data_IF_370692742075
#
_entry.id   IF_370692742075
#
_cell.length_a   1.000
_cell.length_b   1.000
_cell.length_c   1.000
_cell.angle_alpha   90.00
_cell.angle_beta   90.00
_cell.angle_gamma   90.00
#
_symmetry.space_group_name_H-M   'P 1'
#
loop_
_entity.id
_entity.type
_entity.pdbx_description
1 polymer ?
#
# COMPACT_ATOMS: atom_id res chain seq x y z
N UNK A 1 2.37 9.66 -32.50
CA UNK A 1 1.57 10.46 -32.51
C UNK A 1 2.27 11.26 -31.71
N UNK A 2 3.04 12.15 -31.93
CA UNK A 2 3.34 13.56 -31.14
C UNK A 2 2.15 14.56 -30.81
N UNK A 3 1.80 14.51 -29.18
CA UNK A 3 0.30 14.69 -28.81
C UNK A 3 0.80 16.63 -29.04
N UNK A 4 0.15 17.68 -28.42
CA UNK A 4 0.11 18.98 -28.68
C UNK A 4 0.12 19.83 -27.93
N UNK A 5 0.35 19.62 -26.99
CA UNK A 5 0.94 20.39 -25.15
C UNK A 5 1.77 19.15 -24.62
N UNK A 6 2.89 19.57 -24.15
CA UNK A 6 3.63 19.18 -22.86
C UNK A 6 3.23 19.59 -21.72
N UNK A 7 3.26 18.71 -20.24
CA UNK A 7 3.26 19.13 -18.87
C UNK A 7 4.02 20.07 -18.34
N UNK A 8 3.66 21.51 -18.15
CA UNK A 8 5.03 22.57 -17.82
C UNK A 8 5.84 21.92 -16.57
N UNK A 9 5.36 21.17 -15.99
CA UNK A 9 6.36 20.83 -14.24
C UNK A 9 7.29 19.60 -15.05
N UNK A 10 6.72 18.47 -16.13
CA UNK A 10 7.75 17.52 -15.93
C UNK A 10 8.10 17.04 -17.87
N UNK A 11 7.05 17.64 -18.47
CA UNK A 11 7.33 17.70 -19.97
C UNK A 11 6.71 16.61 -20.59
N UNK A 12 6.00 15.66 -20.14
CA UNK A 12 4.82 15.07 -20.34
C UNK A 12 3.68 15.32 -21.38
N UNK A 13 4.11 14.60 -22.31
CA UNK A 13 3.26 14.81 -23.80
C UNK A 13 1.78 14.90 -23.43
N UNK A 14 1.06 15.50 -23.56
CA UNK A 14 -0.72 15.70 -23.44
C UNK A 14 -1.08 16.47 -24.42
N UNK A 15 -2.66 15.53 -24.41
CA UNK A 15 -3.46 16.12 -25.48
C UNK A 15 -4.55 17.18 -24.83
N UNK A 16 -4.17 18.16 -23.92
CA UNK A 16 -4.92 19.07 -23.69
C UNK A 16 -3.63 20.08 -23.06
N UNK A 17 -4.02 21.13 -22.48
CA UNK A 17 -3.17 22.41 -22.07
C UNK A 17 -2.66 22.10 -20.22
N UNK A 18 -1.80 21.87 -19.86
CA UNK A 18 -2.14 21.93 -18.30
C UNK A 18 -0.76 21.02 -17.82
N UNK A 19 -1.42 20.88 -16.13
CA UNK A 19 -0.62 19.89 -15.58
C UNK A 19 -0.83 18.68 -15.99
N UNK A 20 0.07 17.54 -16.30
CA UNK A 20 -0.70 15.80 -16.62
C UNK A 20 -0.76 15.75 -15.00
N UNK A 21 -1.46 14.35 -15.00
CA UNK A 21 -2.54 14.23 -13.65
C UNK A 21 -1.34 13.76 -12.85
N UNK A 22 -0.68 13.03 -13.04
CA UNK A 22 0.80 13.31 -11.88
C UNK A 22 1.32 14.42 -11.21
N UNK A 23 1.60 15.35 -12.09
CA UNK A 23 2.46 16.94 -11.56
C UNK A 23 0.71 17.76 -10.89
N UNK A 24 0.01 17.29 -11.57
CA UNK A 24 -1.62 17.74 -11.26
C UNK A 24 -1.71 17.15 -9.36
N UNK A 25 -1.76 16.29 -9.26
CA UNK A 25 -1.81 15.02 -7.80
C UNK A 25 -0.95 15.38 -7.01
N UNK A 26 0.50 15.39 -7.51
CA UNK A 26 1.70 16.17 -6.34
C UNK A 26 1.63 17.92 -6.51
N UNK A 27 0.79 18.71 -7.07
CA UNK A 27 0.54 19.66 -6.72
C UNK A 27 -0.45 20.02 -5.42
N UNK A 28 -2.14 18.89 -5.48
CA UNK A 28 -2.62 18.88 -4.54
C UNK A 28 -2.20 19.07 -3.57
N UNK A 29 -1.26 17.85 -3.06
CA UNK A 29 -0.50 17.37 -1.82
C UNK A 29 0.14 18.40 -1.67
N UNK A 30 1.24 18.86 -2.45
CA UNK A 30 1.93 20.18 -1.88
C UNK A 30 1.10 21.07 -1.25
N UNK A 31 -0.48 21.49 -1.96
CA UNK A 31 -1.11 22.26 -1.44
C UNK A 31 -1.85 22.10 0.23
N UNK A 32 -1.97 20.64 0.28
CA UNK A 32 -2.64 20.15 1.27
C UNK A 32 -1.74 20.25 2.49
N UNK A 33 -0.19 19.90 2.09
CA UNK A 33 1.07 19.94 3.36
C UNK A 33 0.92 21.64 3.65
N UNK A 34 0.14 22.58 2.89
CA UNK A 34 1.03 23.88 3.63
C UNK A 34 -0.67 24.81 4.16
N UNK A 35 -1.88 24.08 4.07
CA UNK A 35 -2.88 24.40 4.48
C UNK A 35 -2.86 25.06 5.84
N UNK A 36 -3.55 26.33 6.55
CA UNK A 36 -3.29 27.05 7.71
C UNK A 36 -4.16 26.08 8.75
N UNK A 37 -4.00 26.31 9.76
CA UNK A 37 -4.78 26.31 11.36
C UNK A 37 -6.53 26.14 10.40
N UNK A 38 -6.69 27.52 10.18
CA UNK A 38 -8.02 27.67 9.79
C UNK A 38 -8.70 27.11 8.80
N UNK A 39 -7.83 27.25 7.40
CA UNK A 39 -7.84 26.08 6.15
C UNK A 39 -8.59 25.10 6.82
N UNK A 40 -7.75 24.04 7.20
CA UNK A 40 -7.79 23.01 7.88
C UNK A 40 -8.94 22.53 9.03
N UNK A 41 -9.32 23.26 9.53
CA UNK A 41 -10.17 23.74 10.87
C UNK A 41 -11.96 23.59 9.87
N UNK A 42 -11.63 24.62 8.73
CA UNK A 42 -12.84 24.66 7.43
C UNK A 42 -12.79 23.26 6.88
N UNK A 43 -12.09 23.02 6.68
CA UNK A 43 -11.33 20.93 5.55
C UNK A 43 -12.70 19.91 6.60
N UNK A 44 -12.22 20.41 8.47
CA UNK A 44 -12.85 19.20 8.67
C UNK A 44 -14.34 19.76 9.42
N UNK A 45 -14.65 21.14 9.21
CA UNK A 45 -16.34 20.94 9.22
C UNK A 45 -16.74 20.62 8.08
N UNK A 46 -16.60 20.84 7.01
CA UNK A 46 -16.96 20.46 5.85
C UNK A 46 -17.04 19.11 5.36
N UNK A 47 -15.96 18.18 6.13
CA UNK A 47 -16.04 16.66 6.02
C UNK A 47 -17.02 16.29 6.97
N UNK A 48 -17.44 17.13 7.79
CA UNK A 48 -18.07 16.28 9.43
C UNK A 48 -20.13 16.78 8.50
N UNK A 49 -20.17 17.92 7.93
CA UNK A 49 -21.18 18.48 7.11
C UNK A 49 -21.85 17.27 6.26
N UNK A 50 -20.49 16.73 5.26
CA UNK A 50 -20.94 15.87 4.29
C UNK A 50 -20.23 14.42 4.42
N UNK A 51 -20.89 13.83 6.06
CA UNK A 51 -20.15 12.77 6.41
C UNK A 51 -20.86 11.43 5.69
N UNK A 52 -22.04 11.14 5.05
CA UNK A 52 -22.73 10.35 3.98
C UNK A 52 -21.65 10.20 3.25
N UNK A 53 -21.07 11.07 2.68
CA UNK A 53 -20.46 11.24 1.06
C UNK A 53 -19.20 12.33 1.05
N UNK A 54 -18.30 11.54 1.87
CA UNK A 54 -17.33 11.93 2.11
C UNK A 54 -16.20 12.94 1.51
N UNK A 55 -16.10 14.25 1.43
CA UNK A 55 -15.45 14.66 0.12
C UNK A 55 -13.83 13.86 0.50
N UNK A 56 -13.30 14.72 -1.26
CA UNK A 56 -12.03 13.61 -1.31
C UNK A 56 -10.59 14.76 -0.29
N UNK A 57 -10.77 15.45 0.14
CA UNK A 57 -10.39 16.65 0.75
C UNK A 57 -9.83 15.31 1.91
N UNK A 58 -10.44 14.76 2.48
CA UNK A 58 -10.51 13.81 3.79
C UNK A 58 -9.54 13.24 3.22
N UNK A 59 -8.96 12.49 2.18
CA UNK A 59 -7.64 11.74 1.76
C UNK A 59 -6.48 12.52 1.71
N UNK A 60 -6.66 13.70 1.66
CA UNK A 60 -5.01 15.17 1.74
C UNK A 60 -5.21 15.48 3.31
N UNK A 61 -6.23 15.20 4.13
CA UNK A 61 -5.88 14.85 5.70
C UNK A 61 -5.17 13.98 6.33
N UNK A 62 -5.70 12.81 5.99
CA UNK A 62 -5.49 11.70 6.32
C UNK A 62 -3.53 11.64 6.04
N UNK A 63 -3.31 11.42 4.58
CA UNK A 63 -2.25 10.93 3.62
C UNK A 63 -1.42 11.88 4.27
N UNK A 64 -1.58 13.47 4.09
CA UNK A 64 -0.79 14.21 4.51
C UNK A 64 -0.55 14.77 5.85
N UNK A 65 -1.04 14.25 6.96
CA UNK A 65 -1.02 14.80 8.43
C UNK A 65 -1.04 13.36 9.22
N UNK A 66 -1.87 12.44 8.86
CA UNK A 66 -1.80 11.32 9.78
C UNK A 66 -2.53 11.26 11.03
N UNK A 67 -3.53 12.01 10.71
CA UNK A 67 -4.37 12.04 12.04
C UNK A 67 -5.99 12.73 11.10
N UNK A 68 -6.85 12.49 12.35
CA UNK A 68 -8.85 13.28 11.88
C UNK A 68 -8.54 14.16 12.93
N UNK A 69 -9.34 14.97 13.09
CA UNK A 69 -10.09 15.44 14.71
C UNK A 69 -10.99 14.10 15.04
N UNK A 70 -11.17 14.35 16.16
CA UNK A 70 -11.60 12.85 17.01
C UNK A 70 -13.66 13.51 16.58
N UNK A 71 -13.87 14.53 16.26
CA UNK A 71 -15.60 14.73 15.63
C UNK A 71 -15.80 14.47 14.50
N UNK A 72 -14.77 14.14 13.64
CA UNK A 72 -14.92 13.16 12.23
C UNK A 72 -15.42 12.08 12.28
N UNK A 73 -14.91 10.91 13.21
CA UNK A 73 -15.35 9.42 13.25
C UNK A 73 -16.50 9.65 14.32
N UNK A 74 -16.85 10.37 14.98
CA UNK A 74 -18.06 10.78 15.93
C UNK A 74 -19.10 10.71 15.34
N UNK A 75 -18.96 11.92 14.13
CA UNK A 75 -20.02 12.16 13.17
C UNK A 75 -20.66 11.04 12.20
N UNK A 76 -19.49 10.34 11.66
CA UNK A 76 -19.79 9.37 10.92
C UNK A 76 -20.42 7.61 11.51
N UNK A 77 -19.91 7.68 12.77
CA UNK A 77 -20.61 6.67 13.54
C UNK A 77 -22.25 7.34 13.96
N UNK A 78 -22.52 8.45 14.34
CA UNK A 78 -23.59 8.92 14.06
C UNK A 78 -24.54 8.53 13.30
N UNK A 79 -24.32 8.88 11.99
CA UNK A 79 -24.62 8.79 10.69
C UNK A 79 -24.59 7.13 10.44
N UNK A 80 -23.88 6.07 11.14
CA UNK A 80 -24.05 5.31 10.23
C UNK A 80 -23.20 5.38 8.96
N UNK A 81 -22.34 5.78 8.92
CA UNK A 81 -21.61 5.92 7.59
C UNK A 81 -20.30 5.17 7.70
N UNK A 82 -19.75 3.99 7.02
CA UNK A 82 -18.72 2.83 7.54
C UNK A 82 -17.80 3.18 6.52
N UNK A 83 -17.89 4.11 5.23
CA UNK A 83 -16.75 4.19 4.11
C UNK A 83 -16.45 5.72 4.28
N UNK A 84 -15.37 5.69 4.06
CA UNK A 84 -14.63 5.15 3.78
C UNK A 84 -13.81 4.34 5.32
N UNK A 85 -13.72 2.84 5.30
CA UNK A 85 -13.03 2.50 6.86
C UNK A 85 -11.97 3.07 7.44
N UNK A 86 -11.21 4.01 6.48
CA UNK A 86 -10.29 4.65 6.86
C UNK A 86 -10.48 5.79 7.66
N UNK A 87 -12.06 6.53 8.00
CA UNK A 87 -11.68 7.36 8.91
C UNK A 87 -11.72 7.06 10.44
N UNK A 88 -11.91 5.87 10.93
CA UNK A 88 -12.14 4.85 11.89
C UNK A 88 -10.35 4.76 12.28
N UNK A 89 -9.44 4.74 11.64
CA UNK A 89 -8.12 4.99 11.81
C UNK A 89 -7.59 5.41 13.48
N UNK A 90 -7.43 4.58 14.43
CA UNK A 90 -7.23 4.74 15.71
C UNK A 90 -8.66 5.80 16.10
N UNK A 91 -9.33 5.67 16.36
CA UNK A 91 -10.46 6.58 16.15
C UNK A 91 -10.57 6.65 17.85
N UNK A 92 -11.02 7.63 18.69
CA UNK A 92 -11.18 7.66 19.65
C UNK A 92 -12.03 6.40 20.58
N UNK A 93 -12.17 5.96 21.94
CA UNK A 93 -12.32 4.78 22.42
C UNK A 93 -14.36 4.56 22.26
N UNK A 94 -14.60 5.83 22.41
CA UNK A 94 -15.73 5.81 22.48
C UNK A 94 -16.67 5.42 21.00
N UNK A 95 -15.92 5.92 19.84
CA UNK A 95 -16.21 5.29 18.82
C UNK A 95 -15.84 4.33 18.13
N UNK A 96 -14.83 3.52 18.66
CA UNK A 96 -14.65 2.04 18.67
C UNK A 96 -15.76 1.19 19.37
N UNK A 97 -16.41 1.52 20.81
CA UNK A 97 -17.24 0.69 21.60
C UNK A 97 -18.39 0.93 20.85
N UNK A 98 -18.85 2.54 20.30
CA UNK A 98 -19.99 2.13 19.24
C UNK A 98 -20.22 1.02 18.11
N UNK A 99 -18.74 1.21 17.46
CA UNK A 99 -18.61 0.60 15.77
C UNK A 99 -18.76 -1.08 16.66
N UNK A 100 -17.92 -1.98 18.07
CA UNK A 100 -18.60 -2.93 18.32
C UNK A 100 -19.88 -3.07 18.73
N UNK A 101 -20.56 -2.28 18.98
CA UNK A 101 -22.11 -2.36 19.36
C UNK A 101 -23.15 -2.29 18.07
N UNK A 102 -22.76 -1.27 17.53
CA UNK A 102 -23.32 -1.68 16.04
C UNK A 102 -23.09 -3.09 15.15
N UNK A 103 -22.06 -3.52 15.30
CA UNK A 103 -21.75 -4.80 14.66
C UNK A 103 -22.25 -5.88 15.53
N UNK A 104 -22.61 -6.15 17.12
CA UNK A 104 -23.28 -6.76 17.79
C UNK A 104 -25.19 -6.57 17.83
N UNK A 105 -25.38 -5.51 16.99
CA UNK A 105 -26.55 -5.38 16.62
C UNK A 105 -27.39 -5.45 15.08
N UNK A 106 -26.39 -5.89 14.22
CA UNK A 106 -26.79 -5.85 12.94
C UNK A 106 -26.69 -7.00 12.58
N UNK A 107 -27.80 -7.56 11.79
CA UNK A 107 -28.11 -8.68 11.07
C UNK A 107 -27.90 -8.59 9.65
N UNK A 108 -27.34 -7.43 8.94
CA UNK A 108 -27.28 -7.50 7.73
C UNK A 108 -25.47 -7.67 7.60
N UNK A 109 -25.32 -8.62 6.73
CA UNK A 109 -23.79 -8.62 6.16
C UNK A 109 -23.39 -7.96 5.44
N UNK A 110 -23.71 -7.31 4.34
CA UNK A 110 -23.07 -5.95 4.23
C UNK A 110 -22.18 -4.71 5.33
N UNK A 111 -23.71 -4.72 6.15
CA UNK A 111 -23.14 -3.39 7.40
C UNK A 111 -22.10 -4.51 8.18
N UNK A 112 -22.17 -5.27 8.97
CA UNK A 112 -21.24 -6.04 9.09
C UNK A 112 -19.52 -6.49 8.67
N UNK A 113 -19.67 -6.54 7.58
CA UNK A 113 -18.31 -5.99 6.64
C UNK A 113 -17.80 -4.79 6.58
N UNK A 114 -18.53 -4.09 6.38
CA UNK A 114 -18.15 -2.17 6.56
C UNK A 114 -17.70 -2.70 7.98
N UNK A 115 -18.42 -2.47 9.39
CA UNK A 115 -18.36 -2.60 10.78
C UNK A 115 -16.96 -3.44 11.09
N UNK A 116 -16.46 -4.21 10.09
CA UNK A 116 -15.36 -5.28 10.32
C UNK A 116 -14.28 -4.43 9.96
N UNK A 117 -14.31 -3.81 9.06
CA UNK A 117 -13.14 -3.14 8.20
C UNK A 117 -12.76 -1.87 9.11
N UNK A 118 -13.79 -1.28 9.41
CA UNK A 118 -13.92 -0.44 10.56
C UNK A 118 -12.86 -0.70 11.85
N UNK A 119 -13.36 -1.90 12.51
CA UNK A 119 -12.70 -2.42 13.49
C UNK A 119 -11.19 -2.74 13.53
N UNK A 120 -10.88 -3.72 12.22
CA UNK A 120 -9.71 -3.36 11.20
C UNK A 120 -8.55 -2.24 11.55
N UNK A 121 -9.21 -0.84 10.99
CA UNK A 121 -8.72 0.44 11.41
C UNK A 121 -8.72 1.12 12.71
N UNK A 122 -9.26 0.29 14.03
CA UNK A 122 -9.36 0.37 15.20
C UNK A 122 -7.87 -0.08 15.77
N UNK A 123 -7.83 -1.03 15.44
CA UNK A 123 -6.73 -2.00 15.64
C UNK A 123 -6.15 -2.05 17.18
N UNK A 124 -7.10 -1.87 18.42
CA UNK A 124 -6.25 -2.29 19.59
C UNK A 124 -7.15 -3.69 20.22
N UNK A 125 -6.96 -3.90 21.68
CA UNK A 125 -6.91 -4.94 21.96
C UNK A 125 -8.38 -5.47 22.15
N UNK A 126 -9.39 -4.19 22.10
CA UNK A 126 -10.79 -4.79 22.15
C UNK A 126 -11.51 -4.76 20.57
N UNK A 127 -10.55 -4.27 19.62
CA UNK A 127 -10.93 -4.21 18.20
C UNK A 127 -10.78 -6.28 18.27
N UNK A 128 -9.29 -6.45 18.33
CA UNK A 128 -8.89 -7.88 18.32
C UNK A 128 -10.15 -9.09 18.95
N UNK A 129 -10.39 -8.54 20.50
CA UNK A 129 -11.00 -9.22 21.04
C UNK A 129 -13.30 -9.20 20.29
N UNK A 130 -13.18 -8.76 20.00
CA UNK A 130 -14.75 -8.04 19.13
C UNK A 130 -14.41 -9.11 17.99
N UNK A 131 -13.45 -8.99 17.14
CA UNK A 131 -13.40 -9.72 15.59
C UNK A 131 -12.92 -11.43 16.04
N UNK A 132 -11.67 -11.52 16.83
CA UNK A 132 -11.89 -12.73 17.69
C UNK A 132 -13.02 -13.54 18.26
N UNK A 133 -13.94 -13.09 19.00
CA UNK A 133 -14.80 -13.70 19.56
C UNK A 133 -16.14 -13.89 18.16
N UNK A 134 -16.21 -12.82 16.98
CA UNK A 134 -16.73 -13.65 16.05
C UNK A 134 -16.12 -14.59 15.08
N UNK A 135 -14.77 -14.93 15.16
CA UNK A 135 -14.21 -15.96 14.28
C UNK A 135 -15.44 -17.60 14.82
N UNK A 136 -14.84 -17.31 16.88
CA UNK A 136 -14.88 -18.38 17.49
C UNK A 136 -16.82 -18.47 17.18
N UNK A 137 -17.62 -18.03 17.34
CA UNK A 137 -18.80 -17.69 17.63
C UNK A 137 -19.69 -16.65 16.51
N UNK A 138 -19.08 -17.47 15.00
CA UNK A 138 -19.52 -16.85 13.76
C UNK A 138 -21.41 -16.61 14.01
N UNK A 139 -21.69 -15.20 13.87
CA UNK A 139 -23.38 -14.79 13.66
C UNK A 139 -23.91 -15.04 12.03
N UNK A 140 -25.29 -15.33 12.21
CA UNK A 140 -25.76 -15.93 10.87
C UNK A 140 -25.26 -15.10 9.62
N UNK A 141 -25.11 -13.83 9.25
CA UNK A 141 -24.64 -13.23 8.47
C UNK A 141 -23.31 -13.93 7.77
N UNK A 142 -22.68 -14.49 8.49
CA UNK A 142 -20.89 -14.80 8.25
C UNK A 142 -20.84 -15.97 7.12
N UNK A 143 -21.57 -16.70 7.04
CA UNK A 143 -22.05 -17.64 5.72
C UNK A 143 -22.08 -16.51 4.06
N UNK A 144 -22.50 -15.41 4.41
CA UNK A 144 -23.21 -14.11 3.04
C UNK A 144 -21.52 -13.69 2.69
N UNK A 145 -20.71 -13.88 4.04
CA UNK A 145 -19.32 -13.38 3.86
C UNK A 145 -18.39 -14.04 2.98
N UNK A 146 -16.87 -13.98 2.44
CA UNK A 146 -15.98 -14.26 1.35
C UNK A 146 -15.07 -14.63 2.38
N UNK A 147 -14.55 -13.95 3.58
CA UNK A 147 -13.67 -14.34 4.03
C UNK A 147 -14.03 -14.01 6.16
N UNK A 148 -13.16 -14.61 7.20
CA UNK A 148 -12.90 -14.59 7.87
C UNK A 148 -12.83 -13.18 8.70
N UNK A 149 -13.28 -12.47 9.72
CA UNK A 149 -12.95 -11.54 10.59
C UNK A 149 -11.17 -11.67 10.85
N UNK A 150 -10.43 -12.25 10.98
CA UNK A 150 -8.98 -11.97 10.91
C UNK A 150 -8.41 -11.44 9.74
N UNK A 151 -8.99 -11.75 8.48
CA UNK A 151 -8.94 -10.64 6.75
C UNK A 151 -9.19 -9.38 7.22
N UNK A 152 -10.53 -8.97 7.97
CA UNK A 152 -10.91 -7.74 7.96
C UNK A 152 -9.72 -7.05 8.84
N UNK A 153 -9.30 -7.73 9.37
CA UNK A 153 -8.13 -6.86 10.65
C UNK A 153 -6.94 -6.39 9.26
N UNK A 154 -6.97 -7.12 8.54
CA UNK A 154 -5.89 -7.07 7.53
C UNK A 154 -5.88 -5.35 7.09
N UNK A 155 -7.30 -4.87 6.37
CA UNK A 155 -7.45 -3.70 6.24
C UNK A 155 -6.92 -2.69 6.86
N UNK A 156 -6.82 -3.01 7.94
CA UNK A 156 -5.64 -2.25 9.14
C UNK A 156 -4.48 -2.17 9.47
N UNK A 157 -4.07 -3.13 8.43
CA UNK A 157 -2.32 -3.78 8.51
C UNK A 157 -1.90 -4.53 9.64
N UNK A 158 -2.73 -5.08 10.46
CA UNK A 158 -2.66 -6.69 11.20
C UNK A 158 -4.07 -7.50 10.71
N UNK A 159 -3.42 -9.19 12.00
CA UNK A 159 -4.26 -10.11 11.65
C UNK A 159 -3.92 -10.70 13.22
N UNK A 160 -4.75 -11.70 13.47
CA UNK A 160 -4.20 -12.57 14.17
C UNK A 160 -4.86 -13.77 13.93
N UNK A 161 -4.29 -15.01 14.73
CA UNK A 161 -4.40 -16.52 14.82
C UNK A 161 -6.10 -16.80 15.56
N UNK A 162 -6.43 -17.98 16.01
CA UNK A 162 -7.20 -18.74 16.43
C UNK A 162 -6.99 -18.33 18.10
N UNK A 163 -5.78 -18.79 18.36
CA UNK A 163 -6.11 -18.14 19.57
C UNK A 163 -5.66 -16.73 20.49
N UNK A 164 -5.52 -15.56 19.68
CA UNK A 164 -6.04 -14.53 19.48
C UNK A 164 -4.34 -13.57 19.64
N UNK A 165 -3.19 -14.84 18.91
CA UNK A 165 -1.77 -13.75 18.92
C UNK A 165 -1.73 -13.00 18.01
N UNK A 166 -1.49 -11.56 18.20
CA UNK A 166 -1.45 -10.73 17.38
C UNK A 166 -0.36 -10.52 16.29
N UNK A 167 -0.28 -10.28 15.03
CA UNK A 167 0.47 -10.04 14.27
C UNK A 167 0.07 -8.78 12.89
N UNK A 168 1.15 -8.10 13.80
CA UNK A 168 1.29 -6.51 12.06
C UNK A 168 1.54 -7.20 11.30
N UNK A 169 1.56 -6.20 9.89
CA UNK A 169 1.44 -6.73 8.64
C UNK A 169 2.18 -5.54 8.73
N UNK A 170 1.90 -3.93 8.79
CA UNK A 170 2.01 -3.08 8.22
C UNK A 170 3.78 -2.52 8.80
N UNK A 171 4.02 -0.94 8.89
CA UNK A 171 5.07 -0.25 9.51
C UNK A 171 4.59 0.62 10.23
N UNK A 172 4.66 1.34 11.21
CA UNK A 172 4.55 2.28 11.73
C UNK A 172 5.33 4.20 11.48
N UNK A 173 6.30 3.23 10.10
CA UNK A 173 7.23 4.56 9.46
C UNK A 173 7.04 4.17 7.95
N UNK A 174 7.13 5.36 7.46
CA UNK A 174 6.62 5.70 6.32
C UNK A 174 7.71 6.35 5.94
N UNK A 175 8.19 5.78 4.53
CA UNK A 175 9.15 6.96 3.35
C UNK A 175 8.90 6.92 2.27
N UNK A 176 8.77 8.14 1.21
CA UNK A 176 9.04 8.20 -0.30
C UNK A 176 10.01 7.64 -0.83
N UNK A 177 10.01 6.88 -2.22
CA UNK A 177 10.71 7.43 -3.15
C UNK A 177 10.77 8.69 -3.72
N UNK A 178 12.03 9.27 -3.80
CA UNK A 178 12.05 10.26 -4.72
C UNK A 178 12.99 10.33 -6.09
N UNK A 179 13.37 11.09 -7.18
CA UNK A 179 14.52 11.20 -8.01
C UNK A 179 16.04 11.74 -7.23
N UNK A 180 16.37 10.83 -7.64
CA UNK A 180 18.01 11.68 -7.18
C UNK A 180 18.41 12.61 -8.24
N UNK A 181 19.09 13.77 -7.44
CA UNK A 181 19.40 14.84 -8.16
C UNK A 181 21.07 14.63 -9.15
N UNK A 182 21.65 13.23 -9.01
CA UNK A 182 22.79 12.74 -9.41
C UNK A 182 23.65 11.50 -9.03
N UNK A 183 23.80 10.93 -10.33
CA UNK A 183 24.29 9.42 -10.05
C UNK A 183 25.26 9.00 -8.62
N UNK A 184 25.91 10.25 -7.91
CA UNK A 184 26.44 10.11 -6.60
C UNK A 184 25.20 9.52 -5.14
N UNK A 185 24.03 10.45 -6.07
CA UNK A 185 23.27 10.44 -4.73
C UNK A 185 22.50 8.94 -4.95
N UNK A 186 21.98 8.51 -6.42
CA UNK A 186 21.71 7.35 -6.68
C UNK A 186 22.60 6.23 -6.30
N UNK A 187 23.97 6.39 -6.25
CA UNK A 187 24.80 5.31 -6.04
C UNK A 187 25.28 5.16 -4.41
N UNK A 188 24.41 6.09 -3.32
CA UNK A 188 24.51 5.73 -2.14
C UNK A 188 23.41 5.43 -1.52
N UNK A 189 22.32 5.89 -2.01
CA UNK A 189 20.75 5.07 -1.83
C UNK A 189 21.11 3.92 -1.38
N UNK A 190 20.26 3.28 0.08
CA UNK A 190 20.19 1.94 0.45
C UNK A 190 19.34 1.26 -0.53
N UNK A 191 18.50 1.64 -0.92
CA UNK A 191 17.35 1.39 -2.17
C UNK A 191 17.48 1.78 -3.30
N UNK A 192 17.71 0.27 -3.65
CA UNK A 192 17.52 0.43 -5.42
C UNK A 192 16.39 -0.05 -5.95
N UNK A 193 15.39 0.21 -6.96
CA UNK A 193 14.87 -0.20 -7.55
C UNK A 193 14.78 -0.57 -9.42
N UNK A 194 14.44 -1.70 -9.45
CA UNK A 194 14.58 -2.56 -10.89
C UNK A 194 16.05 -2.65 -11.45
N UNK A 195 16.86 -3.25 -10.68
CA UNK A 195 18.38 -3.47 -11.27
C UNK A 195 18.09 -4.46 -12.44
N UNK A 196 18.09 -4.23 -13.84
CA UNK A 196 18.24 -5.55 -14.45
C UNK A 196 19.14 -6.63 -13.75
N UNK A 197 19.01 -7.61 -14.36
CA UNK A 197 19.64 -9.45 -13.96
C UNK A 197 20.89 -9.29 -15.23
N UNK A 198 21.10 -9.92 -15.30
CA UNK A 198 21.86 -10.64 -16.12
C UNK A 198 20.90 -11.69 -17.23
N UNK A 199 20.40 -12.62 -16.37
CA UNK A 199 19.27 -13.61 -16.74
C UNK A 199 17.97 -13.59 -17.50
N UNK A 200 17.55 -14.32 -18.38
CA UNK A 200 16.26 -13.76 -19.12
C UNK A 200 15.01 -14.65 -18.37
N UNK A 201 14.48 -14.03 -18.09
CA UNK A 201 13.03 -14.92 -17.89
C UNK A 201 12.41 -16.32 -18.57
N UNK A 202 12.70 -17.57 -17.75
CA UNK A 202 12.98 -18.56 -18.84
C UNK A 202 11.14 -18.89 -19.19
N UNK A 203 9.80 -18.11 -18.94
CA UNK A 203 8.03 -18.25 -19.49
C UNK A 203 8.64 -17.16 -20.87
N UNK A 204 8.80 -16.26 -20.82
CA UNK A 204 8.50 -14.96 -21.43
C UNK A 204 10.01 -14.50 -22.33
N UNK A 205 10.86 -15.07 -22.11
CA UNK A 205 12.56 -14.28 -22.54
C UNK A 205 12.91 -13.21 -22.04
N UNK A 206 12.15 -11.70 -21.22
CA UNK A 206 11.96 -10.48 -20.92
C UNK A 206 13.58 -10.77 -20.05
N UNK A 207 13.85 -9.59 -19.84
CA UNK A 207 15.01 -9.40 -18.70
C UNK A 207 14.38 -9.50 -17.42
N UNK A 208 15.11 -10.26 -16.58
CA UNK A 208 14.94 -10.62 -15.32
C UNK A 208 15.33 -9.16 -14.33
N UNK A 209 14.76 -9.09 -13.07
CA UNK A 209 15.34 -7.62 -12.31
C UNK A 209 14.90 -7.78 -10.79
N UNK A 210 15.84 -6.90 -9.98
CA UNK A 210 15.45 -7.09 -9.12
C UNK A 210 14.95 -5.72 -8.24
N UNK A 211 13.90 -5.73 -8.22
CA UNK A 211 12.65 -5.01 -8.31
C UNK A 211 12.88 -4.27 -7.18
N UNK A 212 13.64 -4.44 -6.12
CA UNK A 212 13.99 -3.92 -5.00
C UNK A 212 15.18 -4.47 -4.49
N UNK A 213 16.16 -3.99 -4.35
CA UNK A 213 17.17 -4.04 -3.74
C UNK A 213 17.54 -2.98 -2.57
N UNK A 214 17.55 -3.83 -1.13
CA UNK A 214 17.43 -3.12 -0.14
C UNK A 214 17.84 -3.29 0.80
N UNK A 215 19.44 -2.22 1.72
CA UNK A 215 19.91 -2.62 2.79
C UNK A 215 19.38 -1.95 4.12
N UNK A 216 19.34 -2.88 4.94
CA UNK A 216 18.23 -2.94 5.89
C UNK A 216 19.06 -2.28 7.05
N UNK A 217 20.40 -2.29 6.92
CA UNK A 217 21.73 -1.93 7.97
C UNK A 217 21.48 -0.66 7.81
N UNK A 218 20.96 0.54 6.59
CA UNK A 218 20.61 1.80 7.06
C UNK A 218 19.91 2.11 8.04
N UNK A 219 20.78 3.05 8.56
CA UNK A 219 19.77 3.60 10.00
C UNK A 219 18.13 3.81 9.98
N UNK A 220 17.80 4.28 8.61
CA UNK A 220 16.21 5.19 8.44
C UNK A 220 15.59 3.56 8.11
N UNK A 221 15.99 2.43 7.74
CA UNK A 221 15.55 1.07 7.69
C UNK A 221 15.25 -0.03 8.44
N UNK A 222 16.22 0.46 9.65
CA UNK A 222 15.68 -0.29 10.96
C UNK A 222 14.82 -0.59 11.45
N UNK A 223 13.73 -0.04 11.27
CA UNK A 223 12.20 -0.26 11.63
C UNK A 223 11.52 -1.72 10.87
N UNK A 224 12.49 -2.31 9.79
CA UNK A 224 11.85 -2.80 8.97
C UNK A 224 13.13 -4.45 9.97
N UNK A 225 13.72 -4.40 10.64
CA UNK A 225 14.33 -5.32 11.64
C UNK A 225 15.10 -6.24 10.30
N UNK A 226 15.68 -5.84 9.14
CA UNK A 226 16.54 -6.67 8.44
C UNK A 226 17.52 -6.37 8.62
N UNK A 227 18.65 -6.94 9.36
CA UNK A 227 20.10 -7.30 9.31
C UNK A 227 21.40 -7.68 8.38
N UNK A 228 20.67 -6.69 6.86
CA UNK A 228 21.55 -7.07 5.87
C UNK A 228 20.91 -6.22 4.29
N UNK A 229 21.21 -7.28 3.38
CA UNK A 229 20.63 -7.33 2.41
C UNK A 229 18.96 -7.69 1.64
N UNK A 230 17.99 -7.11 1.43
CA UNK A 230 17.15 -7.63 0.89
C UNK A 230 16.74 -7.24 -0.65
N UNK A 231 16.83 -8.46 -1.00
CA UNK A 231 16.50 -8.71 -2.85
C UNK A 231 15.23 -9.33 -3.18
N UNK A 232 14.36 -8.53 -3.99
CA UNK A 232 13.25 -9.07 -4.36
C UNK A 232 13.63 -9.01 -5.96
N UNK A 233 13.43 -10.32 -7.29
CA UNK A 233 13.55 -10.51 -7.76
C UNK A 233 12.03 -11.09 -8.68
N UNK A 234 11.89 -10.34 -9.93
CA UNK A 234 10.62 -11.02 -10.65
C UNK A 234 11.23 -10.67 -12.13
N UNK A 235 10.54 -11.32 -12.60
CA UNK A 235 10.44 -11.20 -14.17
C UNK A 235 9.28 -9.80 -14.44
N UNK A 236 9.19 -8.52 -14.39
CA UNK A 236 8.52 -7.48 -14.78
C UNK A 236 7.38 -7.85 -15.62
N UNK A 237 7.88 -8.49 -16.26
CA UNK A 237 6.33 -8.95 -17.32
C UNK A 237 5.74 -10.21 -17.12
N UNK A 238 5.72 -10.35 -16.48
CA UNK A 238 5.01 -11.95 -15.94
C UNK A 238 4.43 -11.33 -14.47
N UNK A 239 4.84 -10.37 -13.76
CA UNK A 239 3.99 -10.35 -12.58
C UNK A 239 3.22 -9.58 -12.97
N UNK A 240 2.96 -9.12 -13.87
CA UNK A 240 1.38 -8.19 -14.16
C UNK A 240 0.35 -9.34 -14.57
N UNK A 241 0.82 -10.94 -14.95
CA UNK A 241 -0.18 -11.79 -15.28
C UNK A 241 -0.09 -13.00 -14.20
N UNK A 242 0.84 -13.13 -13.63
CA UNK A 242 0.86 -13.87 -12.55
C UNK A 242 -0.18 -14.02 -11.04
N UNK A 243 -0.14 -15.01 -10.70
CA UNK A 243 -0.09 -14.82 -9.21
C UNK A 243 1.02 -14.67 -8.29
N UNK A 244 1.51 -14.09 -7.25
CA UNK A 244 2.23 -13.43 -6.35
C UNK A 244 3.66 -14.35 -6.84
N UNK A 245 4.64 -13.68 -7.63
CA UNK A 245 5.78 -13.88 -8.17
C UNK A 245 7.11 -14.49 -6.32
N UNK A 246 6.77 -15.22 -6.47
CA UNK A 246 7.95 -15.20 -5.00
C UNK A 246 9.57 -15.40 -5.43
N UNK A 247 9.98 -14.73 -4.27
CA UNK A 247 11.79 -14.96 -4.43
C UNK A 247 12.05 -15.43 -2.60
N UNK A 248 13.50 -15.91 -2.73
CA UNK A 248 14.17 -15.69 -1.23
C UNK A 248 15.15 -15.65 -1.52
N UNK A 249 15.23 -14.45 -0.40
CA UNK A 249 16.56 -13.79 -0.09
C UNK A 249 17.83 -14.31 0.59
N UNK A 250 18.35 -13.67 0.21
CA UNK A 250 19.53 -14.03 1.51
C UNK A 250 20.37 -12.89 2.09
N UNK A 251 20.45 -12.60 3.18
CA UNK A 251 21.09 -11.66 3.72
C UNK A 251 22.15 -10.75 3.38
N UNK A 252 23.24 -11.38 2.45
CA UNK A 252 24.22 -10.81 1.58
C UNK A 252 23.96 -10.14 0.09
N UNK A 253 22.40 -10.53 0.40
CA UNK A 253 22.15 -9.45 -0.91
C UNK A 253 21.73 -10.69 -2.23
N UNK A 254 21.74 -11.99 -2.34
CA UNK A 254 21.31 -12.77 -3.48
C UNK A 254 19.93 -12.83 -3.25
N UNK A 255 19.54 -13.48 -4.14
CA UNK A 255 18.07 -13.66 -4.64
C UNK A 255 17.79 -14.55 -5.90
N UNK A 256 16.99 -15.96 -5.36
CA UNK A 256 16.73 -17.27 -6.44
C UNK A 256 15.36 -16.78 -6.42
N UNK A 257 14.49 -16.57 -7.64
CA UNK A 257 13.02 -16.77 -8.03
C UNK A 257 12.44 -18.42 -8.08
N UNK A 258 11.27 -18.49 -6.97
CA UNK A 258 10.53 -19.69 -6.77
C UNK A 258 10.32 -19.97 -8.30
N UNK A 259 9.46 -20.92 -8.36
CA UNK A 259 8.86 -21.48 -9.72
C UNK A 259 7.41 -20.88 -9.84
N UNK A 260 6.67 -20.57 -10.91
CA UNK A 260 5.53 -20.05 -11.04
C UNK A 260 4.90 -20.37 -12.18
N UNK A 261 3.66 -20.75 -12.51
CA UNK A 261 3.09 -21.00 -13.59
C UNK A 261 3.21 -19.98 -14.29
N UNK A 262 3.30 -20.49 -16.14
CA UNK A 262 3.64 -19.93 -17.34
C UNK A 262 2.45 -19.46 -17.40
N UNK A 263 2.59 -17.91 -17.83
CA UNK A 263 1.15 -16.98 -17.65
C UNK A 263 0.85 -16.97 -19.69
N UNK A 264 1.56 -17.55 -20.27
CA UNK A 264 1.67 -17.64 -21.85
C UNK A 264 2.31 -17.01 -22.65
N UNK A 265 1.85 -16.38 -23.87
CA UNK A 265 2.76 -15.35 -24.54
C UNK A 265 2.21 -13.92 -24.48
N UNK A 266 2.01 -13.33 -23.22
CA UNK A 266 1.81 -12.63 -23.12
C UNK A 266 3.27 -10.88 -22.86
N UNK A 267 3.41 -11.03 -23.48
CA UNK A 267 4.73 -9.73 -23.81
C UNK A 267 4.47 -8.69 -23.93
N UNK A 268 4.43 -7.99 -23.01
CA UNK A 268 4.54 -6.55 -22.69
C UNK A 268 5.70 -5.93 -23.77
N UNK A 269 5.81 -4.82 -24.86
CA UNK A 269 6.38 -4.33 -25.68
C UNK A 269 7.54 -4.40 -25.27
N UNK A 270 9.06 -4.99 -25.67
CA UNK A 270 10.62 -5.09 -24.36
C UNK A 270 11.14 -3.68 -24.60
N UNK A 271 10.71 -2.85 -25.77
CA UNK A 271 11.46 -1.39 -25.61
C UNK A 271 11.02 -0.57 -24.77
N UNK A 272 10.01 -0.75 -24.30
CA UNK A 272 8.80 -0.29 -22.87
C UNK A 272 9.68 -0.70 -21.36
N UNK A 273 9.70 -1.85 -21.31
CA UNK A 273 10.09 -2.87 -20.43
C UNK A 273 11.47 -2.17 -20.07
N UNK A 274 12.81 -1.73 -20.80
CA UNK A 274 13.63 -1.70 -20.39
C UNK A 274 14.25 -0.36 -19.98
N UNK A 275 12.93 0.44 -19.99
CA UNK A 275 13.11 2.02 -19.38
C UNK A 275 12.83 1.96 -17.75
N UNK A 276 12.23 0.96 -17.41
CA UNK A 276 12.15 0.58 -15.98
C UNK A 276 13.71 0.65 -15.47
N UNK A 277 14.24 0.75 -16.14
CA UNK A 277 16.12 0.25 -15.56
C UNK A 277 16.92 1.35 -15.41
N UNK A 278 16.06 2.63 -16.39
CA UNK A 278 16.42 3.81 -16.50
C UNK A 278 16.38 4.46 -15.35
N UNK A 279 15.26 3.97 -14.38
CA UNK A 279 14.57 5.21 -13.40
C UNK A 279 15.94 5.39 -12.33
N UNK A 280 16.06 6.72 -11.28
CA UNK A 280 17.21 7.26 -10.50
C UNK A 280 16.07 7.14 -8.97
N UNK A 281 15.25 6.16 -8.91
CA UNK A 281 14.01 6.26 -7.72
C UNK A 281 15.32 5.86 -6.48
N UNK A 282 15.31 6.55 -5.02
CA UNK A 282 16.07 6.47 -4.43
C UNK A 282 15.58 6.72 -3.05
N UNK A 283 15.82 6.27 -2.00
CA UNK A 283 14.55 6.61 -0.45
C UNK A 283 14.86 8.02 0.10
N UNK A 284 13.44 8.02 0.25
CA UNK A 284 13.62 9.93 0.70
C UNK A 284 14.32 10.21 1.95
N UNK A 285 14.58 11.01 2.33
CA UNK A 285 15.69 11.46 3.48
C UNK A 285 15.12 11.65 4.84
N UNK A 286 13.13 11.72 4.81
CA UNK A 286 12.67 11.77 5.86
C UNK A 286 11.54 10.87 6.23
N UNK A 287 11.08 10.48 7.12
CA UNK A 287 9.93 10.06 7.02
C UNK A 287 8.38 10.88 6.93
N UNK A 288 7.41 10.19 6.36
CA UNK A 288 6.53 10.76 6.14
C UNK A 288 4.82 9.50 6.95
N UNK A 289 3.75 10.63 6.81
CA UNK A 289 2.75 10.05 7.32
C UNK A 289 2.40 8.74 6.91
N UNK A 290 1.65 7.62 7.70
CA UNK A 290 1.51 6.41 7.19
C UNK A 290 0.77 6.07 6.10
N UNK A 291 0.00 6.85 5.50
CA UNK A 291 -1.23 6.89 4.86
C UNK A 291 -0.62 7.52 3.33
N UNK A 292 0.46 8.23 3.64
CA UNK A 292 1.09 9.03 2.63
C UNK A 292 0.78 8.44 0.88
N UNK A 293 1.60 7.22 0.98
CA UNK A 293 1.10 6.33 -0.71
C UNK A 293 -0.04 5.77 -0.24
N UNK A 294 -1.40 6.06 0.31
CA UNK A 294 -1.91 5.34 0.83
C UNK A 294 -3.52 5.17 -0.36
N UNK A 295 -3.81 6.60 -0.85
CA UNK A 295 -5.05 6.83 -1.87
C UNK A 295 -4.21 7.32 -3.28
N UNK A 296 -3.24 8.20 -3.33
CA UNK A 296 -2.43 9.04 -4.26
C UNK A 296 -1.72 8.16 -5.07
N UNK A 297 -1.37 8.13 -6.65
CA UNK A 297 -0.30 7.36 -7.70
C UNK A 297 1.04 8.10 -7.53
N UNK A 298 0.88 9.39 -7.36
CA UNK A 298 1.76 10.30 -7.43
C UNK A 298 3.50 10.00 -6.50
N UNK A 299 3.34 8.96 -5.77
CA UNK A 299 4.35 8.65 -5.09
C UNK A 299 4.94 6.88 -4.56
N UNK A 300 6.04 6.67 -4.92
CA UNK A 300 6.19 5.20 -4.23
C UNK A 300 6.32 5.26 -3.28
N UNK A 301 6.25 4.21 -2.32
CA UNK A 301 6.48 4.88 -0.62
C UNK A 301 6.74 3.05 -0.31
N UNK A 302 7.99 3.14 0.85
CA UNK A 302 8.05 2.26 1.67
C UNK A 302 7.97 2.13 2.98
N UNK A 303 7.39 0.94 3.83
CA UNK A 303 6.04 0.97 4.74
C UNK A 303 5.47 2.05 4.66
N UNK A 304 4.60 2.02 6.15
CA UNK A 304 3.44 2.88 6.21
C UNK A 304 2.06 1.78 5.29
N UNK A 305 1.09 2.26 4.94
CA UNK A 305 0.03 1.72 4.33
C UNK A 305 -0.08 1.64 2.64
N UNK A 306 -0.57 0.27 2.04
CA UNK A 306 -0.29 0.46 0.51
C UNK A 306 -2.04 1.23 0.03
N UNK A 307 -1.90 1.42 -1.08
CA UNK A 307 -3.11 1.55 -1.90
C UNK A 307 -3.85 0.53 -2.58
N UNK A 308 -4.37 -0.32 -1.81
CA UNK A 308 -4.97 -1.21 -2.75
C UNK A 308 -6.00 -0.66 -3.58
N UNK A 309 -5.94 -1.03 -4.90
CA UNK A 309 -6.61 -1.23 -6.38
C UNK A 309 -7.89 -1.87 -5.95
N UNK A 310 -8.11 -3.09 -5.64
CA UNK A 310 -8.49 -4.25 -5.88
C UNK A 310 -9.09 -4.46 -3.94
N UNK A 311 -8.71 -5.53 -3.34
CA UNK A 311 -8.95 -5.82 -1.99
C UNK A 311 -7.35 -5.34 -1.93
N UNK A 312 -7.84 -5.50 -0.08
CA UNK A 312 -6.11 -5.62 0.65
C UNK A 312 -5.84 -6.93 0.86
N UNK A 313 -4.47 -7.83 0.22
CA UNK A 313 -3.76 -9.18 -0.27
C UNK A 313 -2.85 -9.13 0.42
N UNK A 314 -2.56 -10.19 1.50
CA UNK A 314 -1.24 -10.58 2.44
C UNK A 314 -1.22 -11.78 1.46
N UNK A 315 0.21 -11.89 0.43
CA UNK A 315 0.39 -13.08 0.28
C UNK A 315 0.93 -13.99 1.39
N UNK A 316 0.15 -15.39 1.96
CA UNK A 316 0.57 -15.86 2.82
C UNK A 316 2.07 -16.61 2.01
N UNK A 317 2.59 -16.95 3.47
CA UNK A 317 4.10 -17.08 3.42
C UNK A 317 4.10 -18.75 3.09
N UNK A 318 4.48 -19.38 2.19
CA UNK A 318 4.34 -20.69 1.74
C UNK A 318 4.99 -21.54 2.70
N UNK A 319 5.75 -21.19 3.08
CA UNK A 319 6.87 -22.02 4.03
C UNK A 319 6.11 -22.41 5.37
N UNK A 320 5.40 -21.06 6.19
CA UNK A 320 5.30 -20.37 7.82
C UNK A 320 3.56 -20.96 7.90
N UNK A 321 3.18 -20.64 6.36
CA UNK A 321 1.26 -20.47 6.18
C UNK A 321 0.98 -18.80 6.68
N UNK A 322 2.02 -18.03 7.34
CA UNK A 322 1.86 -16.90 8.14
C UNK A 322 1.38 -15.80 6.64
N UNK A 323 0.71 -14.82 7.21
CA UNK A 323 0.37 -13.82 5.91
C UNK A 323 1.90 -12.89 6.21
N UNK A 324 2.66 -12.59 4.96
CA UNK A 324 3.61 -11.46 4.94
C UNK A 324 3.33 -10.11 4.98
N UNK A 325 4.23 -9.44 5.43
CA UNK A 325 4.68 -8.13 5.88
C UNK A 325 4.80 -7.24 4.93
N UNK A 326 3.58 -6.05 4.67
CA UNK A 326 3.90 -5.26 3.43
C UNK A 326 5.33 -4.66 3.65
N UNK A 327 6.00 -4.25 2.51
CA UNK A 327 6.98 -3.85 2.63
C UNK A 327 7.17 -2.61 2.27
N UNK A 328 6.34 -2.18 0.63
CA UNK A 328 6.38 -1.05 -0.40
C UNK A 328 5.47 -1.32 -1.19
N UNK A 329 5.26 -0.58 -1.75
CA UNK A 329 4.43 -0.20 -3.26
C UNK A 329 5.35 0.61 -4.35
N UNK A 330 5.54 0.16 -5.62
CA UNK A 330 5.66 0.71 -6.67
C UNK A 330 4.72 0.89 -7.60
N UNK A 331 4.63 2.40 -7.56
CA UNK A 331 3.68 2.14 -9.38
C UNK A 331 4.23 2.55 -10.15
N UNK A 332 3.71 1.22 -11.33
CA UNK A 332 4.56 1.46 -12.57
C UNK A 332 4.91 2.45 -13.47
N UNK A 333 3.91 3.94 -13.34
CA UNK A 333 4.18 4.72 -14.32
C UNK A 333 5.30 5.85 -13.36
N UNK A 334 5.99 5.47 -11.67
CA UNK A 334 7.01 6.01 -11.36
C UNK A 334 7.93 5.60 -12.05
N UNK A 335 8.18 4.51 -12.94
CA UNK A 335 9.30 3.92 -13.50
C UNK A 335 8.99 4.23 -15.01
N UNK A 336 7.97 4.15 -15.81
CA UNK A 336 7.78 4.24 -17.24
C UNK A 336 6.24 5.08 -17.29
N UNK A 337 6.17 5.85 -18.29
CA UNK A 337 5.07 6.59 -18.67
C UNK A 337 3.95 5.98 -19.19
N UNK A 338 4.21 4.64 -19.58
CA UNK A 338 2.63 3.65 -20.50
C UNK A 338 2.63 2.34 -19.28
N UNK A 339 3.19 1.97 -18.42
CA UNK A 339 2.95 0.70 -17.64
C UNK A 339 1.91 1.68 -16.54
N UNK A 340 0.99 1.33 -16.19
CA UNK A 340 -0.31 0.83 -15.40
C UNK A 340 -0.53 -0.04 -14.61
N UNK A 341 -0.84 0.62 -13.08
CA UNK A 341 -1.42 -0.37 -12.12
C UNK A 341 -0.07 -0.12 -10.98
N UNK A 342 0.37 -1.27 -10.12
CA UNK A 342 0.70 -1.39 -8.94
C UNK A 342 1.45 -2.57 -8.14
N UNK A 343 2.89 -2.55 -8.16
CA UNK A 343 3.74 -3.93 -8.03
C UNK A 343 3.94 -3.32 -6.06
N UNK A 344 3.25 -4.10 -5.62
CA UNK A 344 3.24 -4.42 -4.05
C UNK A 344 4.41 -5.38 -3.72
N UNK A 345 5.29 -5.11 -2.89
CA UNK A 345 6.29 -5.95 -1.86
C UNK A 345 5.91 -6.30 -0.84
N UNK A 346 5.77 -7.63 -0.52
CA UNK A 346 6.14 -8.29 1.12
C UNK A 346 6.75 -9.11 1.39
N UNK A 347 7.24 -9.38 2.38
CA UNK A 347 8.12 -10.32 2.74
C UNK A 347 7.76 -11.07 3.95
N UNK A 348 8.52 -12.48 4.28
CA UNK A 348 8.53 -13.08 5.59
C UNK A 348 9.88 -12.96 6.10
N UNK A 349 10.28 -11.87 7.24
CA UNK A 349 11.53 -12.19 7.61
C UNK A 349 11.95 -13.49 8.39
N UNK A 350 10.88 -14.61 8.77
CA UNK A 350 11.41 -15.43 9.85
C UNK A 350 12.17 -16.61 8.34
N UNK A 351 11.15 -16.32 7.11
CA UNK A 351 11.77 -17.69 6.20
C UNK A 351 12.42 -16.92 4.75
N UNK A 352 12.66 -15.76 5.44
CA UNK A 352 13.94 -14.71 4.10
C UNK A 352 12.69 -14.96 2.73
N UNK A 353 11.71 -15.46 2.57
CA UNK A 353 10.69 -15.22 1.17
C UNK A 353 10.23 -13.23 1.00
N UNK A 354 9.95 -13.19 -0.14
CA UNK A 354 9.49 -11.88 -1.00
C UNK A 354 8.50 -12.47 -1.45
N UNK A 355 7.06 -11.84 -1.90
CA UNK A 355 6.30 -11.82 -2.58
C UNK A 355 6.00 -10.47 -3.47
N UNK A 356 6.03 -10.40 -4.66
CA UNK A 356 5.59 -9.62 -5.61
C UNK A 356 4.10 -9.46 -6.21
N UNK A 357 3.52 -8.64 -6.13
CA UNK A 357 2.16 -8.97 -6.57
C UNK A 357 1.62 -7.38 -6.90
N UNK A 358 1.03 -7.85 -8.60
CA UNK A 358 0.56 -6.75 -9.72
C UNK A 358 -1.14 -6.30 -8.96
N UNK A 359 -1.48 -5.24 -8.99
CA UNK A 359 -2.69 -4.87 -9.14
C UNK A 359 -2.71 -3.37 -9.68
N UNK A 360 -3.78 -3.77 -11.00
CA UNK A 360 -4.36 -2.59 -11.26
C UNK A 360 -5.51 -2.82 -11.48
N UNK A 361 -6.81 -1.40 -11.77
CA UNK A 361 -7.70 -1.49 -11.77
C UNK A 361 -8.86 -1.55 -13.46
#
# INVERSE_FOLDING_TARGET
>A
MTLPYQCPDCGTELGYKGLCWRCRTAANRRAALAWTPEELSAKEQEIIAQIEDVPDDFWYLLCCRGRLAPEIPRAALAARSFWPSALYYHAPTDVRDGLIAALMETDAAHEANELMMCLGMQGDDQSLAALLALERNPRPWHGKLHVEPSVYAQCGGWTFDREGRRRTLNYDTCYTLVHAASEEELCRSPVRIARPREENCPHCGSRMADMLVLDGRDARLRFLGIDGILTATCCPNCVAYAEPILSRYTLDGGSEVLSYEDTGDTTYIEEELVRIFENDLILGETPVPLFYGARFEDTCTLGGFALWWQDWEYTACPDCGQPMKYLMQIHWEALTDYMEGTLYIEFCPDCQLVSMQHQQT
#
